data_IF_586966203973
#
_entry.id   IF_586966203973
#
_cell.length_a   1.000
_cell.length_b   1.000
_cell.length_c   1.000
_cell.angle_alpha   90.00
_cell.angle_beta   90.00
_cell.angle_gamma   90.00
#
_symmetry.space_group_name_H-M   'P 1'
#
loop_
_entity.id
_entity.type
_entity.pdbx_description
1 polymer ?
#
# COMPACT_ATOMS: atom_id res chain seq x y z
N UNK A 1 6.58 8.30 16.75
CA UNK A 1 5.47 6.83 16.02
C UNK A 1 5.66 7.35 14.59
N UNK A 2 6.03 6.51 14.33
CA UNK A 2 6.43 5.82 12.37
C UNK A 2 4.75 6.29 11.72
N UNK A 3 5.02 6.90 10.62
CA UNK A 3 3.76 7.30 10.05
C UNK A 3 3.90 6.18 8.91
N UNK A 4 2.13 5.51 9.00
CA UNK A 4 1.85 4.72 7.92
C UNK A 4 1.23 5.12 6.38
N UNK A 5 1.54 5.14 5.39
CA UNK A 5 0.98 5.34 4.21
C UNK A 5 0.98 4.29 3.61
N UNK A 6 0.27 4.13 2.64
CA UNK A 6 -0.94 3.25 2.04
C UNK A 6 -0.80 3.98 0.41
N UNK A 7 0.02 3.31 -0.40
CA UNK A 7 0.01 3.67 -2.12
C UNK A 7 -0.62 2.69 -2.27
N UNK A 8 -2.08 3.16 -2.53
CA UNK A 8 -3.39 2.58 -3.50
C UNK A 8 -4.08 3.25 -4.51
N UNK A 9 -4.58 2.25 -5.20
CA UNK A 9 -5.04 2.55 -6.49
C UNK A 9 -6.14 1.38 -6.75
N UNK A 10 -7.23 1.75 -7.51
CA UNK A 10 -8.30 0.12 -7.92
C UNK A 10 -7.44 -0.30 -9.28
N UNK A 11 -7.07 0.39 -10.23
CA UNK A 11 -6.34 -0.08 -11.59
C UNK A 11 -4.91 -0.97 -11.03
N UNK A 12 -4.85 -1.49 -11.96
CA UNK A 12 -2.93 -1.97 -11.79
C UNK A 12 -2.44 -1.19 -13.11
N UNK A 13 -1.19 -1.39 -12.79
CA UNK A 13 -0.55 -0.34 -13.75
C UNK A 13 0.18 0.94 -14.04
N UNK A 14 -0.58 1.53 -12.73
CA UNK A 14 -0.55 3.02 -12.37
C UNK A 14 0.41 3.31 -11.80
N UNK A 15 1.47 2.63 -11.21
CA UNK A 15 2.87 2.96 -10.81
C UNK A 15 2.96 3.03 -9.41
N UNK A 16 1.87 2.12 -8.76
CA UNK A 16 1.89 1.65 -7.32
C UNK A 16 3.13 1.49 -6.99
N UNK A 17 3.74 0.46 -7.43
CA UNK A 17 5.17 -0.04 -6.78
C UNK A 17 6.26 1.03 -7.24
N UNK A 18 6.49 1.32 -8.05
CA UNK A 18 7.10 2.19 -8.77
C UNK A 18 7.03 3.37 -8.01
N UNK A 19 5.74 4.00 -7.43
CA UNK A 19 6.00 5.22 -6.09
C UNK A 19 6.45 4.86 -4.81
N UNK A 20 5.97 3.22 -4.56
CA UNK A 20 6.18 3.08 -3.40
C UNK A 20 8.16 2.95 -3.35
N UNK A 21 8.36 2.11 -4.10
CA UNK A 21 10.39 2.55 -3.97
C UNK A 21 10.98 3.60 -3.99
N UNK A 22 10.56 4.34 -5.31
CA UNK A 22 10.99 5.64 -5.12
C UNK A 22 10.94 6.28 -4.47
N UNK A 23 9.64 6.84 -3.57
CA UNK A 23 9.38 7.32 -1.95
C UNK A 23 10.18 6.57 -1.00
N UNK A 24 10.27 5.22 -1.11
CA UNK A 24 11.25 4.78 0.09
C UNK A 24 12.46 5.19 -0.07
N UNK A 25 13.33 5.64 -1.17
CA UNK A 25 14.67 5.52 -1.35
C UNK A 25 15.04 7.23 -1.40
N UNK A 26 13.87 7.95 -1.85
CA UNK A 26 13.84 9.54 -1.43
C UNK A 26 13.88 9.77 -0.23
N UNK A 27 13.07 9.11 0.70
CA UNK A 27 12.75 9.54 2.26
C UNK A 27 14.37 9.12 2.67
N UNK A 28 15.00 7.78 2.24
CA UNK A 28 15.91 7.20 2.83
C UNK A 28 17.27 8.20 2.62
N UNK A 29 17.48 8.65 1.69
CA UNK A 29 18.33 9.76 1.05
C UNK A 29 18.01 11.36 1.79
N UNK A 30 16.95 11.32 2.51
CA UNK A 30 16.62 12.68 3.43
C UNK A 30 17.29 12.00 4.98
N UNK A 31 17.31 10.77 5.03
CA UNK A 31 17.93 10.36 6.24
C UNK A 31 17.20 9.75 7.29
N UNK A 32 15.80 9.22 6.71
CA UNK A 32 15.14 8.74 7.12
C UNK A 32 15.15 6.99 7.42
N UNK A 33 14.59 6.69 8.36
CA UNK A 33 14.59 4.99 8.77
C UNK A 33 12.83 4.93 8.00
N UNK A 34 12.69 3.74 6.99
CA UNK A 34 12.15 3.65 6.20
C UNK A 34 11.60 2.42 6.02
N UNK A 35 10.58 1.36 6.60
CA UNK A 35 10.36 0.64 5.92
C UNK A 35 8.82 0.44 4.82
N UNK A 36 9.36 -0.52 3.94
CA UNK A 36 7.92 -0.64 2.67
C UNK A 36 7.97 -2.29 3.37
N UNK A 37 6.74 -2.57 2.72
CA UNK A 37 5.39 -3.73 2.47
C UNK A 37 5.37 -4.07 0.95
N UNK A 38 5.69 -4.86 0.74
CA UNK A 38 4.97 -5.61 -0.34
C UNK A 38 3.10 -6.19 -0.03
N UNK A 39 2.28 -5.38 0.09
CA UNK A 39 1.21 -6.16 0.13
C UNK A 39 0.34 -6.64 -1.22
N UNK A 40 0.99 -7.07 -2.30
CA UNK A 40 0.64 -7.80 -3.11
C UNK A 40 1.09 -9.26 -3.57
N UNK A 41 0.17 -9.99 -3.60
CA UNK A 41 0.63 -11.29 -3.81
C UNK A 41 0.92 -12.05 -5.46
N UNK A 42 1.58 -10.69 -6.01
CA UNK A 42 2.29 -10.58 -7.74
C UNK A 42 3.96 -10.25 -6.75
N UNK A 43 3.91 -9.75 -5.36
CA UNK A 43 5.34 -9.55 -5.30
C UNK A 43 6.24 -8.37 -5.90
N UNK A 44 5.74 -7.72 -6.65
CA UNK A 44 6.52 -6.99 -7.79
C UNK A 44 7.67 -6.13 -6.71
N UNK A 45 7.18 -5.35 -5.83
CA UNK A 45 7.74 -4.51 -4.64
C UNK A 45 9.33 -5.97 -4.64
N UNK A 46 9.10 -7.08 -3.98
CA UNK A 46 9.70 -7.79 -3.39
C UNK A 46 10.90 -8.20 -4.62
N UNK A 47 10.20 -8.11 -5.80
CA UNK A 47 11.25 -8.54 -6.98
C UNK A 47 12.07 -7.45 -7.54
N UNK A 48 11.60 -6.13 -6.91
CA UNK A 48 12.03 -4.12 -7.47
C UNK A 48 13.39 -4.68 -6.25
N UNK A 49 13.44 -5.38 -5.54
CA UNK A 49 14.46 -5.15 -4.27
C UNK A 49 15.34 -6.17 -4.63
N UNK A 50 15.61 -7.10 -5.47
CA UNK A 50 16.30 -7.97 -6.21
C UNK A 50 16.21 -9.38 -6.11
N UNK A 51 14.90 -9.63 -4.64
CA UNK A 51 14.62 -11.42 -4.78
C UNK A 51 13.43 -11.73 -5.88
N UNK A 52 15.03 -12.96 -6.36
CA UNK A 52 14.05 -13.68 -7.80
C UNK A 52 13.32 -14.56 -7.45
N UNK A 53 13.13 -15.74 -6.23
CA UNK A 53 12.44 -16.73 -6.11
C UNK A 53 11.11 -16.33 -4.86
N UNK A 54 10.66 -15.54 -5.15
CA UNK A 54 9.45 -14.80 -4.12
C UNK A 54 8.46 -15.86 -3.53
N UNK A 55 8.68 -17.20 -3.97
CA UNK A 55 7.59 -18.05 -2.96
C UNK A 55 8.53 -19.12 -2.83
N UNK A 56 9.69 -18.95 -2.91
CA UNK A 56 10.74 -19.91 -1.65
C UNK A 56 11.31 -19.51 -0.53
N UNK A 57 10.60 -17.91 -0.64
CA UNK A 57 10.72 -16.89 1.12
C UNK A 57 9.76 -18.07 2.04
N UNK A 58 10.18 -18.05 2.98
CA UNK A 58 9.77 -18.67 4.42
C UNK A 58 9.35 -17.33 5.04
N UNK A 59 9.75 -16.17 5.57
CA UNK A 59 9.39 -15.05 6.20
C UNK A 59 8.83 -14.41 5.31
N UNK A 60 7.70 -13.78 4.78
CA UNK A 60 6.79 -13.13 4.21
C UNK A 60 5.58 -12.30 4.72
N UNK A 61 5.26 -10.99 4.35
CA UNK A 61 4.00 -10.90 4.93
C UNK A 61 2.98 -11.63 5.09
N UNK A 62 2.74 -12.36 4.08
CA UNK A 62 1.59 -13.34 4.24
C UNK A 62 1.75 -14.76 5.25
N UNK A 63 3.33 -14.95 5.49
CA UNK A 63 3.70 -15.87 7.01
C UNK A 63 3.01 -15.05 7.99
N UNK A 64 3.66 -13.70 8.06
CA UNK A 64 3.70 -13.18 9.51
C UNK A 64 2.23 -12.61 9.79
N UNK A 65 0.72 -12.53 8.45
CA UNK A 65 -0.82 -12.40 9.14
C UNK A 65 -1.39 -13.59 9.45
N UNK A 66 -0.85 -15.23 8.62
CA UNK A 66 -1.11 -16.35 8.58
C UNK A 66 -1.01 -16.49 10.25
N UNK A 67 0.34 -16.35 10.73
CA UNK A 67 0.62 -16.56 12.68
C UNK A 67 -0.11 -15.27 12.76
N UNK A 68 -0.71 -14.34 12.84
CA UNK A 68 -1.62 -13.73 13.39
C UNK A 68 -3.54 -13.99 13.41
N UNK A 69 -3.70 -14.44 12.05
CA UNK A 69 -5.10 -15.31 11.95
C UNK A 69 -5.25 -16.45 12.79
N UNK A 70 -3.65 -17.26 13.07
CA UNK A 70 -3.80 -18.58 14.04
C UNK A 70 -3.60 -18.51 15.11
N UNK A 71 -3.49 -17.01 16.07
CA UNK A 71 -3.69 -17.13 17.18
C UNK A 71 -1.74 -17.14 17.77
N UNK A 72 -0.94 -17.70 16.94
CA UNK A 72 0.23 -18.32 17.20
C UNK A 72 1.36 -17.35 17.54
N UNK A 73 2.35 -17.84 18.55
CA UNK A 73 3.16 -16.49 19.02
C UNK A 73 4.11 -16.47 17.81
N UNK A 74 4.35 -15.30 17.15
CA UNK A 74 5.38 -15.11 16.01
C UNK A 74 6.47 -15.60 16.70
N UNK A 75 7.66 -15.38 15.58
CA UNK A 75 8.55 -15.87 15.43
C UNK A 75 9.29 -14.39 15.57
N UNK A 76 9.93 -13.88 16.05
CA UNK A 76 10.16 -11.86 16.07
C UNK A 76 9.89 -11.64 14.95
N UNK A 77 9.33 -10.69 14.85
CA UNK A 77 9.03 -9.44 13.65
C UNK A 77 10.19 -9.64 12.69
N UNK A 78 11.34 -9.29 13.54
CA UNK A 78 12.58 -9.02 12.37
C UNK A 78 12.82 -10.08 11.56
N UNK A 79 12.49 -11.22 12.19
CA UNK A 79 12.71 -12.41 10.99
C UNK A 79 12.52 -12.40 9.29
N UNK A 80 11.47 -11.44 9.37
CA UNK A 80 10.61 -10.63 8.70
C UNK A 80 11.19 -9.36 7.56
N UNK A 81 12.05 -9.07 8.44
CA UNK A 81 12.23 -7.77 7.70
C UNK A 81 13.72 -8.08 6.89
N UNK A 82 13.46 -7.70 5.53
CA UNK A 82 15.17 -7.50 5.40
C UNK A 82 15.39 -6.23 4.78
N UNK A 83 16.52 -6.21 4.25
CA UNK A 83 17.23 -4.66 4.20
C UNK A 83 17.82 -4.91 2.66
N UNK A 84 17.52 -3.42 1.55
CA UNK A 84 18.36 -3.44 0.58
C UNK A 84 18.64 -2.09 0.31
N UNK A 85 20.07 -1.82 0.70
CA UNK A 85 20.49 0.10 0.34
C UNK A 85 19.80 1.28 1.26
N UNK A 86 19.93 0.32 2.66
CA UNK A 86 19.38 1.41 3.53
C UNK A 86 17.68 1.44 3.71
N UNK A 87 17.10 0.72 3.13
CA UNK A 87 15.28 0.52 3.27
C UNK A 87 15.60 -0.93 3.60
N UNK A 88 14.55 -0.65 4.50
CA UNK A 88 13.73 -1.96 5.11
C UNK A 88 13.05 -2.23 4.45
N UNK A 89 12.56 -3.66 3.88
CA UNK A 89 11.40 -4.35 3.56
C UNK A 89 10.69 -5.26 3.78
N UNK A 90 9.57 -5.64 3.83
CA UNK A 90 9.11 -6.86 4.50
C UNK A 90 8.35 -7.31 3.02
N UNK A 91 9.04 -9.02 2.28
CA UNK A 91 8.57 -9.22 1.29
C UNK A 91 7.05 -9.78 1.15
N UNK A 92 7.01 -10.20 -0.07
CA UNK A 92 5.77 -10.77 -0.29
C UNK A 92 5.77 -11.97 -1.16
N UNK A 93 4.59 -12.73 -1.13
CA UNK A 93 4.71 -13.95 -2.23
C UNK A 93 3.33 -14.19 -2.98
N UNK A 94 3.00 -15.44 -3.09
CA UNK A 94 2.15 -15.90 -3.65
C UNK A 94 1.31 -16.39 -2.56
N UNK A 95 1.65 -16.75 -1.79
CA UNK A 95 1.04 -17.14 -0.16
C UNK A 95 0.50 -16.02 0.34
N UNK A 96 0.11 -15.08 0.37
CA UNK A 96 -0.65 -13.98 0.23
C UNK A 96 -2.25 -13.99 -0.35
N UNK A 97 -1.99 -14.66 -0.96
CA UNK A 97 -3.55 -14.85 -1.80
C UNK A 97 -4.27 -15.77 -0.62
N UNK A 98 -3.47 -16.94 -0.37
CA UNK A 98 -4.14 -17.94 0.52
C UNK A 98 -4.54 -17.13 1.73
N UNK A 99 -3.59 -16.06 2.31
CA UNK A 99 -4.55 -15.22 2.98
C UNK A 99 -5.36 -14.31 3.19
N UNK A 100 -5.64 -14.11 1.25
CA UNK A 100 -6.41 -12.90 1.89
C UNK A 100 -7.64 -13.66 1.05
N UNK A 101 -7.75 -15.15 0.94
CA UNK A 101 -8.91 -15.94 1.17
C UNK A 101 -9.64 -16.33 2.69
N UNK A 102 -8.94 -16.51 3.55
CA UNK A 102 -8.62 -16.95 5.21
C UNK A 102 -9.58 -15.67 5.40
N UNK A 103 -8.61 -14.28 5.43
CA UNK A 103 -9.34 -13.34 5.98
C UNK A 103 -11.10 -12.82 5.56
N UNK A 104 -11.72 -13.65 4.02
CA UNK A 104 -12.50 -13.39 4.54
C UNK A 104 -14.20 -14.18 5.37
N UNK A 105 -13.13 -14.76 5.81
CA UNK A 105 -13.81 -15.84 6.69
C UNK A 105 -13.89 -15.46 7.86
N UNK A 106 -12.36 -14.97 8.49
CA UNK A 106 -12.04 -14.52 9.77
C UNK A 106 -13.18 -13.28 10.68
N UNK A 107 -13.10 -13.71 11.71
CA UNK A 107 -13.48 -12.66 12.65
C UNK A 107 -12.32 -11.33 12.83
N UNK A 108 -13.07 -10.22 13.16
CA UNK A 108 -11.93 -9.10 12.89
C UNK A 108 -10.73 -8.51 12.12
N UNK A 109 -11.09 -9.12 11.03
CA UNK A 109 -10.49 -9.27 9.54
C UNK A 109 -9.68 -8.11 9.23
N UNK A 110 -10.38 -7.32 9.05
CA UNK A 110 -9.52 -5.73 9.00
C UNK A 110 -8.95 -5.19 9.51
N UNK A 111 -8.54 -5.96 10.44
CA UNK A 111 -7.72 -4.86 11.82
C UNK A 111 -6.04 -5.82 11.62
N UNK A 112 -6.55 -6.81 11.14
CA UNK A 112 -4.85 -7.75 11.18
C UNK A 112 -4.06 -7.35 10.89
N UNK A 113 -3.70 -6.68 9.96
CA UNK A 113 -2.36 -6.12 9.30
C UNK A 113 -2.09 -4.83 10.39
N UNK A 114 -2.88 -4.24 11.21
CA UNK A 114 -2.74 -3.25 12.31
C UNK A 114 -2.07 -3.61 13.18
N UNK A 115 -2.58 -5.01 13.31
CA UNK A 115 -1.85 -5.74 14.79
C UNK A 115 -0.56 -5.99 14.25
N UNK A 116 -0.37 -6.78 13.28
CA UNK A 116 0.79 -7.11 12.84
C UNK A 116 1.89 -6.04 12.93
N UNK A 117 1.26 -4.83 12.53
CA UNK A 117 2.31 -3.77 12.98
C UNK A 117 2.38 -3.08 13.53
N UNK A 118 1.78 -3.35 14.75
CA UNK A 118 1.52 -2.21 15.81
C UNK A 118 3.22 -2.48 17.08
N UNK A 119 3.58 -3.82 16.71
CA UNK A 119 5.06 -4.01 17.26
C UNK A 119 6.27 -3.25 16.79
N UNK A 120 6.03 -2.98 15.48
CA UNK A 120 7.07 -2.57 14.20
C UNK A 120 7.06 -1.52 14.17
N UNK A 121 5.63 -0.73 13.91
CA UNK A 121 5.67 0.37 13.41
C UNK A 121 6.12 1.84 13.77
N UNK A 122 6.85 1.63 15.32
CA UNK A 122 7.31 2.83 15.92
C UNK A 122 8.96 2.66 15.57
N UNK A 123 9.77 1.76 15.18
CA UNK A 123 10.87 1.70 14.94
C UNK A 123 11.22 2.61 13.97
N UNK A 124 10.31 2.75 12.51
CA UNK A 124 10.61 3.68 11.43
C UNK A 124 9.54 4.99 11.85
N UNK A 125 10.81 5.76 10.91
CA UNK A 125 9.82 7.57 10.77
C UNK A 125 8.42 7.04 9.61
N UNK A 126 9.27 6.32 8.59
CA UNK A 126 7.86 5.93 7.75
C UNK A 126 7.53 4.49 7.31
N UNK A 127 6.53 3.96 7.62
CA UNK A 127 6.23 2.71 6.63
C UNK A 127 4.97 2.59 5.57
N UNK A 128 5.33 2.12 4.47
CA UNK A 128 4.61 2.29 3.24
C UNK A 128 4.79 0.92 2.74
N UNK A 129 3.24 0.66 2.12
CA UNK A 129 2.64 -0.15 1.92
C UNK A 129 2.05 0.08 0.25
N UNK A 130 2.79 -0.96 -0.53
CA UNK A 130 2.21 -0.88 -1.87
C UNK A 130 1.26 -2.26 -1.85
N UNK A 131 0.17 -1.92 -2.70
CA UNK A 131 -1.41 -2.15 -2.30
C UNK A 131 -1.23 -3.11 -3.96
N UNK A 132 -2.00 -4.38 -3.68
CA UNK A 132 -2.59 -5.09 -5.29
C UNK A 132 -3.68 -3.58 -5.45
N UNK A 133 -4.29 -4.17 -7.27
CA UNK A 133 -4.73 -3.44 -7.84
C UNK A 133 -6.64 -3.86 -7.29
N UNK A 134 -6.76 -4.35 -6.50
CA UNK A 134 -8.31 -4.59 -6.07
C UNK A 134 -8.80 -3.89 -5.09
N UNK A 135 -10.39 -3.89 -4.42
CA UNK A 135 -10.98 -3.74 -3.32
C UNK A 135 -11.15 -4.42 -2.02
N UNK A 136 -10.49 -5.40 -2.83
CA UNK A 136 -10.73 -6.86 -1.44
C UNK A 136 -10.22 -6.65 -0.08
N UNK A 137 -10.14 -8.13 0.92
CA UNK A 137 -9.21 -7.49 2.27
C UNK A 137 -8.50 -7.25 2.56
N UNK A 138 -7.29 -7.40 1.54
CA UNK A 138 -5.76 -6.58 1.53
C UNK A 138 -5.93 -4.99 1.59
N UNK A 139 -6.75 -4.66 0.30
CA UNK A 139 -6.52 -3.36 0.30
C UNK A 139 -7.53 -2.90 1.67
N UNK A 140 -8.84 -3.50 1.99
CA UNK A 140 -8.70 -2.53 3.32
C UNK A 140 -8.06 -3.03 4.45
N UNK A 141 -7.35 -3.94 5.05
CA UNK A 141 -6.48 -4.16 6.33
C UNK A 141 -5.33 -3.42 5.70
N UNK A 142 -4.86 -2.86 4.36
CA UNK A 142 -3.61 -1.71 4.19
C UNK A 142 -4.23 -0.17 4.75
N UNK A 143 -5.50 -0.15 4.49
CA UNK A 143 -6.53 1.31 4.91
C UNK A 143 -6.59 1.53 6.24
N UNK A 144 -6.88 0.10 7.07
CA UNK A 144 -7.30 0.06 8.24
C UNK A 144 -6.22 0.43 8.84
N UNK A 145 -4.87 -0.19 8.47
CA UNK A 145 -3.70 0.06 9.37
C UNK A 145 -2.95 1.46 9.21
N UNK A 146 -3.64 2.43 8.04
CA UNK A 146 -2.66 3.29 7.47
C UNK A 146 -3.45 4.80 8.29
N UNK A 147 -2.41 5.79 8.25
CA UNK A 147 -2.51 7.09 8.70
C UNK A 147 -2.78 8.09 7.92
N UNK A 148 -2.55 7.93 6.36
CA UNK A 148 -2.80 8.48 5.15
C UNK A 148 -2.67 7.57 4.16
N UNK A 149 -3.42 7.84 2.96
CA UNK A 149 -3.11 7.39 1.42
C UNK A 149 -2.85 8.39 0.83
N UNK A 150 -2.25 7.32 -0.37
CA UNK A 150 -2.01 8.34 -1.70
C UNK A 150 -2.19 7.19 -2.46
N UNK A 151 -3.07 8.04 -3.38
CA UNK A 151 -3.84 7.67 -4.82
C UNK A 151 -2.73 7.37 -5.64
N UNK A 152 -2.26 6.92 -6.22
CA UNK A 152 -1.78 7.01 -7.43
C UNK A 152 -3.34 6.85 -8.84
N UNK A 153 -2.75 7.58 -10.27
CA UNK A 153 -3.69 7.79 -11.00
C UNK A 153 -3.01 7.94 -12.12
N UNK A 154 -3.42 7.24 -13.21
CA UNK A 154 -3.12 7.14 -15.35
C UNK A 154 -4.23 8.48 -15.46
N UNK A 155 -3.88 9.21 -15.99
CA UNK A 155 -4.87 10.19 -16.59
C UNK A 155 -5.90 9.29 -17.86
N UNK A 156 -5.91 8.42 -17.94
CA UNK A 156 -6.90 7.60 -18.84
C UNK A 156 -8.39 7.58 -18.41
N UNK A 157 -8.98 7.70 -19.38
CA UNK A 157 -11.33 7.68 -19.74
C UNK A 157 -11.69 7.03 -18.41
N UNK A 158 -10.60 5.10 -18.46
CA UNK A 158 -11.48 4.85 -17.32
C UNK A 158 -11.03 5.34 -15.48
N UNK A 159 -9.81 5.60 -15.04
CA UNK A 159 -9.42 5.74 -14.44
C UNK A 159 -10.52 6.93 -13.71
N UNK A 160 -10.87 7.69 -13.90
CA UNK A 160 -12.06 8.33 -12.86
C UNK A 160 -13.33 7.36 -11.93
N UNK A 161 -13.44 6.76 -12.94
CA UNK A 161 -14.36 6.15 -12.73
C UNK A 161 -13.45 5.02 -11.49
N UNK A 162 -12.51 4.16 -11.80
CA UNK A 162 -11.46 3.28 -10.94
C UNK A 162 -11.27 4.47 -9.17
N UNK A 163 -11.13 5.28 -9.60
CA UNK A 163 -10.68 6.67 -8.30
C UNK A 163 -11.70 7.17 -8.00
N UNK A 164 -13.28 7.26 -8.12
CA UNK A 164 -14.56 7.16 -7.34
C UNK A 164 -14.70 5.78 -6.64
N UNK A 165 -14.56 4.90 -7.07
CA UNK A 165 -14.92 3.83 -6.33
C UNK A 165 -13.60 3.54 -5.08
N UNK A 166 -12.22 3.86 -5.61
CA UNK A 166 -11.49 3.96 -4.57
C UNK A 166 -11.71 5.04 -3.55
N UNK A 167 -12.35 5.81 -3.51
CA UNK A 167 -12.14 7.10 -2.51
C UNK A 167 -13.44 6.60 -1.80
N UNK A 168 -14.59 6.16 -2.71
CA UNK A 168 -16.05 5.45 -1.68
C UNK A 168 -15.59 4.81 -0.61
N UNK A 169 -14.15 3.68 -0.88
CA UNK A 169 -13.56 2.54 -0.01
C UNK A 169 -13.04 2.94 0.88
N UNK A 170 -11.91 3.98 0.67
CA UNK A 170 -11.36 4.99 1.60
C UNK A 170 -12.67 5.50 2.52
N UNK A 171 -13.46 6.71 2.36
CA UNK A 171 -14.39 6.94 3.28
C UNK A 171 -15.20 5.94 4.02
N UNK A 172 -15.51 4.50 3.52
CA UNK A 172 -16.26 3.59 4.31
C UNK A 172 -15.26 2.94 5.36
N UNK A 173 -14.07 3.09 4.72
CA UNK A 173 -12.99 2.67 5.87
C UNK A 173 -12.86 3.61 6.90
N UNK A 174 -12.60 4.84 6.82
CA UNK A 174 -12.24 6.01 7.35
C UNK A 174 -13.92 6.06 8.44
N UNK A 175 -15.33 6.20 8.12
CA UNK A 175 -16.23 6.32 8.94
C UNK A 175 -16.05 4.92 9.70
N UNK A 176 -16.09 3.69 9.47
CA UNK A 176 -16.49 2.33 10.20
C UNK A 176 -15.19 1.58 10.81
N UNK A 177 -13.98 1.83 10.41
CA UNK A 177 -12.87 1.13 11.19
C UNK A 177 -11.58 1.95 11.64
N UNK A 178 -11.14 3.06 10.50
CA UNK A 178 -10.30 3.46 10.83
C UNK A 178 -10.36 5.16 11.09
N UNK A 179 -10.79 6.04 11.93
CA UNK A 179 -11.13 7.46 12.01
C UNK A 179 -10.41 7.94 11.45
N UNK A 180 -9.42 7.81 11.98
CA UNK A 180 -7.76 8.97 11.63
C UNK A 180 -7.42 8.56 10.35
N UNK A 181 -8.15 8.08 9.78
CA UNK A 181 -7.25 7.38 7.92
C UNK A 181 -7.84 9.21 7.28
N UNK A 182 -6.59 9.89 6.65
CA UNK A 182 -6.34 10.66 5.45
C UNK A 182 -5.93 10.59 4.08
N UNK A 183 -6.38 11.73 3.62
CA UNK A 183 -5.89 11.17 2.02
C UNK A 183 -4.75 12.58 1.85
N UNK A 184 -3.70 12.09 2.03
CA UNK A 184 -2.24 12.84 1.54
C UNK A 184 -2.35 13.79 0.09
N UNK A 185 -2.96 12.66 -1.09
CA UNK A 185 -3.60 13.54 -1.84
C UNK A 185 -3.47 12.39 -3.34
N UNK A 186 -3.48 12.67 -4.33
CA UNK A 186 -3.91 12.34 -5.87
C UNK A 186 -2.58 12.55 -6.10
N UNK A 187 -1.18 11.06 -6.54
CA UNK A 187 -0.32 11.09 -7.52
C UNK A 187 -1.04 10.82 -8.91
N UNK A 188 -0.77 11.77 -10.02
CA UNK A 188 -0.69 11.79 -11.21
C UNK A 188 0.35 11.17 -11.99
N UNK A 189 0.36 9.82 -12.39
CA UNK A 189 1.78 9.37 -12.98
C UNK A 189 1.32 8.88 -14.51
N UNK A 190 2.20 8.66 -14.99
CA UNK A 190 2.07 8.42 -16.33
C UNK A 190 1.98 9.55 -17.57
N UNK A 191 2.25 10.52 -16.92
CA UNK A 191 1.09 11.91 -17.65
C UNK A 191 2.42 11.93 -19.03
N UNK A 192 1.51 11.66 -20.29
CA UNK A 192 2.17 12.58 -21.30
C UNK A 192 1.09 13.87 -21.47
N UNK A 193 1.81 14.91 -21.26
CA UNK A 193 1.92 16.22 -21.28
C UNK A 193 1.85 16.72 -22.90
N UNK A 194 2.17 15.76 -23.82
CA UNK A 194 2.10 16.26 -25.08
C UNK A 194 0.74 16.33 -25.69
N UNK A 195 -0.27 15.11 -24.94
CA UNK A 195 -1.28 14.83 -25.37
C UNK A 195 -2.58 15.67 -25.16
N UNK A 196 -3.52 15.69 -25.81
CA UNK A 196 -4.81 16.46 -25.69
C UNK A 196 -5.65 15.94 -24.27
N UNK A 197 -5.66 14.82 -24.69
CA UNK A 197 -6.38 13.91 -23.67
C UNK A 197 -5.73 13.66 -22.28
N UNK A 198 -4.64 13.89 -22.18
CA UNK A 198 -3.88 13.94 -20.54
C UNK A 198 -3.77 15.41 -20.02
N UNK A 199 -4.05 16.01 -20.52
CA UNK A 199 -4.24 17.66 -20.22
C UNK A 199 -5.73 17.84 -19.47
N UNK A 200 -6.89 17.33 -20.88
CA UNK A 200 -8.01 17.48 -20.19
C UNK A 200 -8.38 16.47 -19.39
N UNK A 201 -7.83 15.51 -19.15
CA UNK A 201 -8.37 14.36 -17.82
C UNK A 201 -7.55 15.15 -16.61
N UNK A 202 -6.13 15.54 -17.05
CA UNK A 202 -5.48 15.85 -15.81
C UNK A 202 -6.26 17.37 -15.20
N UNK A 203 -6.89 18.25 -15.89
CA UNK A 203 -7.23 19.25 -15.43
C UNK A 203 -8.96 19.21 -14.80
N UNK A 204 -9.40 17.61 -15.14
CA UNK A 204 -10.75 17.20 -14.71
C UNK A 204 -10.40 16.48 -13.06
N UNK A 205 -9.70 16.13 -12.77
CA UNK A 205 -8.88 16.16 -11.58
C UNK A 205 -8.68 17.09 -10.87
N UNK A 206 -7.78 17.78 -11.42
CA UNK A 206 -7.66 18.55 -10.81
C UNK A 206 -9.11 19.54 -10.09
N UNK A 207 -9.76 19.76 -11.09
CA UNK A 207 -11.02 20.81 -11.26
C UNK A 207 -12.18 20.28 -10.29
N UNK A 208 -11.87 18.73 -10.06
CA UNK A 208 -12.82 17.96 -9.59
C UNK A 208 -12.35 17.95 -7.81
N UNK A 209 -11.19 17.87 -7.19
CA UNK A 209 -11.02 17.77 -6.43
C UNK A 209 -9.96 19.00 -5.54
N UNK A 210 -10.03 20.11 -6.66
CA UNK A 210 -9.70 21.78 -5.82
C UNK A 210 -10.18 21.94 -4.95
N UNK A 211 -8.94 22.73 -3.89
CA UNK A 211 -9.00 22.92 -2.11
C UNK A 211 -10.03 21.50 -1.41
N UNK A 212 -10.07 20.25 -1.66
CA UNK A 212 -10.07 19.31 -1.17
C UNK A 212 -9.21 18.69 -0.80
N UNK A 213 -8.76 18.13 -2.02
CA UNK A 213 -7.29 17.17 -2.05
C UNK A 213 -6.41 17.50 -2.80
N UNK A 214 -4.92 17.25 -1.93
CA UNK A 214 -3.80 17.96 -3.10
C UNK A 214 -3.51 16.85 -4.09
N UNK A 215 -3.35 17.22 -5.49
CA UNK A 215 -3.18 16.79 -6.53
C UNK A 215 -1.48 17.08 -6.74
N UNK A 216 -0.60 16.02 -6.90
CA UNK A 216 0.80 15.78 -6.94
C UNK A 216 1.54 15.52 -8.79
#
# INVERSE_FOLDING_TARGET
>A
MGKVIVIGSQKGGVGKTTTTLNLAYSLHSMGKKVLTIDFDSQANLTTCYGVENTNELEYTIGHLMMTQIEEQVPESPDAFIQSKDGVDFIPSSIYLSVVDAKLRTEMGAERMLAEVLEPIKDRYDYVLIDTCPSLGMLTINALAAADEVIITVNPQLLAMMGLQGFLRTVSKIKKRINPTLTIAGILLTMCESRTTLCKVLTEEVTGSFQGQIRIF
#
